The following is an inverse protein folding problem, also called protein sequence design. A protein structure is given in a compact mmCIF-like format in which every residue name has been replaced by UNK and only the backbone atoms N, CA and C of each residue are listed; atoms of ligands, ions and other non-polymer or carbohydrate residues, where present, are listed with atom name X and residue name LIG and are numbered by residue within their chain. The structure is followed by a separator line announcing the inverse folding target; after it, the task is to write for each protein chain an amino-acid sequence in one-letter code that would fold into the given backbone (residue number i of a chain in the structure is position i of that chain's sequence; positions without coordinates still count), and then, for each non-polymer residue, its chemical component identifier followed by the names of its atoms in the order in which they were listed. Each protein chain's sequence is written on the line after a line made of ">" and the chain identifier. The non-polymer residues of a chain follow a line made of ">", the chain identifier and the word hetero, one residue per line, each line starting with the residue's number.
data_IF_580742146421
#
_entry.id   IF_580742146421
#
_cell.length_a   1.000
_cell.length_b   1.000
_cell.length_c   1.000
_cell.angle_alpha   90.00
_cell.angle_beta   90.00
_cell.angle_gamma   90.00
#
_symmetry.space_group_name_H-M   'P 1'
#
loop_
_entity.id
_entity.type
_entity.pdbx_description
1 polymer ?
#
# COMPACT_ATOMS: atom_id res chain seq x y z
N UNK A 1 10.82 7.24 12.74
CA UNK A 1 10.16 6.31 10.95
C UNK A 1 8.64 5.48 11.30
N UNK A 2 8.06 4.90 10.86
CA UNK A 2 6.82 4.31 10.95
C UNK A 2 7.02 2.64 10.33
N UNK A 3 6.10 1.52 11.35
CA UNK A 3 6.22 0.40 10.75
C UNK A 3 4.41 0.50 10.39
N UNK A 4 4.76 -0.49 9.81
CA UNK A 4 3.33 -1.07 8.65
C UNK A 4 3.11 -2.62 8.40
N UNK A 5 2.28 -2.68 8.34
CA UNK A 5 1.13 -4.11 7.78
C UNK A 5 0.80 -3.91 6.19
N UNK A 6 1.25 -4.37 5.47
CA UNK A 6 0.93 -4.50 3.89
C UNK A 6 0.73 -5.77 3.28
N UNK A 7 0.04 -5.62 2.34
CA UNK A 7 -0.35 -6.59 1.12
C UNK A 7 0.38 -6.45 0.26
N UNK A 8 0.85 -7.67 -0.03
CA UNK A 8 1.46 -7.78 -1.19
C UNK A 8 0.66 -8.50 -2.52
N UNK A 9 1.19 -7.85 -3.47
CA UNK A 9 0.50 -7.96 -4.99
C UNK A 9 1.40 -9.03 -5.88
N UNK A 10 0.41 -10.21 -6.82
CA UNK A 10 0.52 -10.74 -7.91
C UNK A 10 2.40 -10.22 -9.12
N UNK A 11 2.72 -10.89 -8.99
CA UNK A 11 4.08 -10.45 -10.17
C UNK A 11 3.65 -9.80 -10.97
N UNK A 12 2.27 -9.86 -12.14
CA UNK A 12 1.87 -9.31 -12.74
C UNK A 12 1.34 -7.53 -12.48
N UNK A 13 0.48 -7.36 -11.72
CA UNK A 13 0.34 -6.49 -10.89
C UNK A 13 1.14 -5.54 -10.47
N UNK A 14 2.30 -6.04 -9.96
CA UNK A 14 3.45 -5.37 -9.35
C UNK A 14 4.37 -4.97 -10.13
N UNK A 15 4.44 -5.90 -11.55
CA UNK A 15 5.45 -5.10 -12.84
C UNK A 15 4.68 -4.32 -12.98
N UNK A 16 3.18 -3.96 -13.18
CA UNK A 16 2.40 -2.93 -13.84
C UNK A 16 2.30 -1.54 -13.26
N UNK A 17 2.65 -1.66 -11.76
CA UNK A 17 2.68 -0.43 -10.75
C UNK A 17 4.50 0.43 -10.70
N UNK A 18 4.97 -1.03 -10.69
CA UNK A 18 6.46 -0.79 -10.98
C UNK A 18 6.73 0.58 -12.65
N UNK A 19 6.00 -0.53 -13.36
CA UNK A 19 5.95 0.26 -14.94
C UNK A 19 5.76 1.92 -15.02
N UNK A 20 4.60 2.40 -13.55
CA UNK A 20 4.05 3.51 -14.01
C UNK A 20 5.08 4.39 -12.67
N UNK A 21 5.65 3.93 -11.52
CA UNK A 21 6.44 4.30 -11.37
C UNK A 21 7.71 4.98 -11.97
N UNK A 22 8.20 4.12 -13.07
CA UNK A 22 9.34 4.05 -13.79
C UNK A 22 9.11 5.40 -14.99
N UNK A 23 7.80 5.29 -15.44
CA UNK A 23 6.99 6.67 -15.98
C UNK A 23 7.46 7.94 -15.42
N UNK A 24 6.81 7.68 -13.95
CA UNK A 24 6.89 9.35 -13.58
C UNK A 24 8.02 9.36 -12.69
N UNK A 25 9.17 8.77 -12.98
CA UNK A 25 10.59 9.27 -12.62
C UNK A 25 11.23 9.57 -13.75
N UNK A 26 10.63 9.28 -15.04
CA UNK A 26 11.47 9.69 -16.27
C UNK A 26 11.00 11.17 -16.27
N UNK A 27 9.64 11.78 -16.18
CA UNK A 27 9.53 13.24 -15.64
C UNK A 27 10.02 13.85 -14.66
N UNK A 28 11.09 13.13 -13.91
CA UNK A 28 11.63 13.50 -12.40
C UNK A 28 10.74 14.10 -11.41
N UNK A 29 9.78 13.17 -11.47
CA UNK A 29 8.91 12.96 -10.06
C UNK A 29 8.75 11.96 -9.42
N UNK A 30 9.02 12.12 -8.11
CA UNK A 30 9.10 11.61 -6.68
C UNK A 30 8.57 10.30 -6.55
N UNK A 31 8.33 9.07 -7.14
CA UNK A 31 7.88 8.08 -7.42
C UNK A 31 8.94 6.78 -6.86
N UNK A 32 8.43 5.85 -6.13
CA UNK A 32 9.57 4.87 -5.63
C UNK A 32 10.04 4.10 -6.82
N UNK A 33 11.48 3.88 -5.94
CA UNK A 33 12.37 3.36 -6.74
C UNK A 33 12.35 1.70 -7.28
N UNK A 34 13.66 1.25 -7.79
CA UNK A 34 13.28 -0.43 -8.23
C UNK A 34 13.26 -1.35 -6.71
N UNK A 35 13.97 -0.56 -5.53
CA UNK A 35 13.90 -1.23 -4.44
C UNK A 35 12.93 -0.91 -3.38
N UNK A 36 12.19 -0.18 -3.86
CA UNK A 36 10.54 -0.48 -3.30
C UNK A 36 10.02 -1.47 -3.77
N UNK A 37 9.21 -2.06 -3.32
CA UNK A 37 8.28 -3.31 -3.49
C UNK A 37 6.91 -2.34 -3.48
N UNK A 38 5.84 -2.29 -4.70
CA UNK A 38 4.20 -2.32 -4.76
C UNK A 38 3.08 -2.82 -3.40
N UNK A 39 2.68 -2.16 -2.87
CA UNK A 39 1.97 -2.61 -1.62
C UNK A 39 0.61 -1.82 -1.15
N UNK A 40 -0.49 -2.32 -0.40
CA UNK A 40 -1.26 -1.64 -0.11
C UNK A 40 -1.50 -1.79 1.53
N UNK A 41 -0.92 -0.36 2.32
CA UNK A 41 -0.71 -0.21 3.45
C UNK A 41 -2.02 -0.22 4.44
N UNK A 42 -2.05 -1.43 4.94
CA UNK A 42 -3.50 -1.68 5.97
C UNK A 42 -3.84 -0.93 7.31
N UNK A 43 -2.53 -1.14 7.37
CA UNK A 43 -2.55 -0.43 8.83
C UNK A 43 -0.70 0.13 8.94
N UNK A 44 -0.54 0.87 9.95
CA UNK A 44 0.32 1.89 10.32
C UNK A 44 0.57 2.14 12.07
N UNK A 45 1.64 1.71 12.13
CA UNK A 45 2.13 2.31 13.55
C UNK A 45 3.34 3.31 13.98
N UNK A 46 3.73 3.72 14.93
CA UNK A 46 4.74 4.26 15.45
C UNK A 46 5.78 3.25 15.45
N UNK A 47 5.32 2.19 16.22
CA UNK A 47 5.53 0.73 16.33
C UNK A 47 5.10 -0.34 16.71
N UNK A 48 5.07 -1.32 16.04
CA UNK A 48 4.31 -1.76 16.23
C UNK A 48 5.30 -3.34 17.00
N UNK A 49 4.48 -3.70 17.92
CA UNK A 49 5.31 -4.94 18.96
C UNK A 49 5.57 -6.44 18.37
N UNK A 50 6.85 -6.44 18.47
CA UNK A 50 7.21 -8.10 17.91
C UNK A 50 6.30 -9.17 18.26
N UNK A 51 5.77 -8.65 19.61
CA UNK A 51 4.86 -9.87 20.05
C UNK A 51 3.81 -10.31 19.04
N UNK A 52 3.36 -9.38 18.34
CA UNK A 52 1.96 -9.03 17.79
C UNK A 52 2.30 -10.33 16.40
N UNK A 53 3.35 -10.08 15.68
CA UNK A 53 3.85 -10.88 14.58
C UNK A 53 3.01 -12.63 14.41
N UNK A 54 3.02 -13.30 15.61
CA UNK A 54 2.26 -14.37 16.04
C UNK A 54 1.15 -14.14 15.80
N UNK A 55 0.44 -13.13 16.14
CA UNK A 55 -1.08 -12.72 16.47
C UNK A 55 -1.74 -12.74 14.83
N UNK A 56 -0.66 -12.00 14.22
CA UNK A 56 -1.10 -11.46 12.49
C UNK A 56 -1.22 -12.62 11.95
N UNK A 57 -0.11 -13.30 12.20
CA UNK A 57 0.04 -15.00 11.60
C UNK A 57 -1.06 -15.75 11.41
N UNK A 58 -1.64 -15.47 12.74
CA UNK A 58 -2.68 -16.64 12.82
C UNK A 58 -4.14 -15.65 12.45
N UNK A 59 -4.55 -14.63 11.96
CA UNK A 59 -5.33 -14.39 11.09
C UNK A 59 -5.72 -15.11 9.50
N UNK A 60 -6.71 -15.63 9.67
CA UNK A 60 -6.78 -16.24 8.41
C UNK A 60 -6.91 -15.58 7.21
N UNK A 61 -5.60 -15.98 6.15
CA UNK A 61 -5.58 -15.60 4.99
C UNK A 61 -5.48 -16.41 3.70
N UNK A 62 -6.15 -15.97 2.75
CA UNK A 62 -6.24 -16.76 1.26
C UNK A 62 -5.97 -15.61 0.17
N UNK A 63 -5.27 -15.89 -0.97
CA UNK A 63 -5.25 -15.06 -2.34
C UNK A 63 -6.51 -14.68 -2.40
N UNK A 64 -6.97 -13.56 -2.58
CA UNK A 64 -8.19 -12.88 -3.30
C UNK A 64 -7.82 -12.31 -4.21
N UNK A 65 -9.02 -11.77 -5.51
CA UNK A 65 -8.90 -10.95 -6.79
C UNK A 65 -9.08 -9.36 -6.07
N UNK A 66 -8.39 -8.40 -6.39
CA UNK A 66 -8.95 -6.74 -6.31
C UNK A 66 -9.02 -6.47 -7.49
N UNK A 67 -9.08 -4.86 -7.83
CA UNK A 67 -9.27 -4.41 -8.38
C UNK A 67 -8.49 -3.01 -8.69
N UNK A 68 -7.63 -2.44 -9.20
CA UNK A 68 -6.77 -1.07 -8.92
C UNK A 68 -7.52 -0.47 -9.91
N UNK A 69 -8.19 0.44 -9.28
CA UNK A 69 -9.30 1.28 -10.01
C UNK A 69 -8.76 2.74 -10.38
N UNK A 70 -9.13 3.87 -10.34
CA UNK A 70 -8.79 5.18 -10.77
C UNK A 70 -7.87 5.78 -9.44
N UNK A 71 -7.15 7.04 -10.25
CA UNK A 71 -6.53 7.98 -9.67
C UNK A 71 -7.01 8.84 -8.37
N UNK A 72 -6.44 8.96 -7.53
CA UNK A 72 -6.99 9.47 -6.29
C UNK A 72 -5.96 10.59 -5.45
N UNK A 73 -6.08 11.70 -4.86
CA UNK A 73 -5.00 12.69 -4.53
C UNK A 73 -5.54 12.82 -3.15
N UNK A 74 -3.92 12.52 -2.02
CA UNK A 74 -3.99 12.59 -0.63
C UNK A 74 -3.02 13.97 -0.81
N UNK A 75 -3.62 14.88 0.26
CA UNK A 75 -3.19 16.28 0.78
C UNK A 75 -3.33 17.39 0.00
N UNK A 76 -2.88 18.51 0.38
CA UNK A 76 -3.04 19.60 -0.56
C UNK A 76 -2.02 20.44 -0.63
N UNK A 77 -0.77 20.38 0.38
CA UNK A 77 0.20 21.03 -0.04
C UNK A 77 0.94 20.44 -0.47
N UNK A 78 1.18 19.30 0.01
CA UNK A 78 2.33 18.19 -0.57
C UNK A 78 1.61 16.73 -1.20
N UNK A 79 0.90 16.64 -2.35
CA UNK A 79 0.00 15.68 -3.15
C UNK A 79 0.85 14.57 -3.09
N UNK A 80 -0.12 13.60 -3.03
CA UNK A 80 0.26 12.50 -3.22
C UNK A 80 -0.57 11.66 -3.93
N UNK A 81 0.05 11.08 -5.32
CA UNK A 81 -1.01 10.31 -6.37
C UNK A 81 -0.67 9.21 -6.05
N UNK A 82 -2.04 8.51 -6.05
CA UNK A 82 -2.17 6.97 -5.34
C UNK A 82 -3.02 6.39 -6.81
N UNK A 83 -3.08 5.37 -7.19
CA UNK A 83 -3.94 4.50 -7.45
C UNK A 83 -4.90 3.90 -6.30
N UNK A 84 -6.07 3.75 -6.64
CA UNK A 84 -7.43 3.53 -5.65
C UNK A 84 -7.47 1.85 -5.86
N UNK A 85 -7.39 1.34 -4.95
CA UNK A 85 -8.00 0.05 -4.82
C UNK A 85 -9.75 -0.18 -4.63
N UNK A 86 -10.34 -0.79 -5.25
CA UNK A 86 -11.92 -0.78 -4.83
C UNK A 86 -12.34 -1.88 -3.81
N UNK A 87 -12.81 -1.30 -2.70
CA UNK A 87 -13.35 -1.86 -1.59
C UNK A 87 -14.37 -2.75 -1.91
N UNK A 88 -13.43 -3.99 -1.76
CA UNK A 88 -14.06 -5.39 -2.02
C UNK A 88 -14.29 -5.75 -0.37
N UNK A 89 -15.53 -6.70 0.04
CA UNK A 89 -15.76 -7.43 1.15
C UNK A 89 -14.52 -8.32 1.84
N UNK A 90 -14.01 -9.15 1.43
CA UNK A 90 -12.70 -9.66 1.95
C UNK A 90 -11.43 -8.80 2.02
N UNK A 91 -11.18 -7.70 1.38
CA UNK A 91 -10.62 -6.43 1.99
C UNK A 91 -10.62 -5.77 3.28
N UNK A 92 -12.04 -5.11 2.87
CA UNK A 92 -12.25 -4.54 4.18
C UNK A 92 -12.37 -5.68 5.07
N UNK A 93 -12.65 -7.03 5.40
CA UNK A 93 -12.77 -7.60 6.35
C UNK A 93 -11.32 -8.11 6.99
N UNK A 94 -10.23 -7.90 5.93
CA UNK A 94 -8.86 -8.42 5.96
C UNK A 94 -8.52 -7.17 7.15
N UNK A 95 -8.45 -6.09 6.46
CA UNK A 95 -8.27 -5.01 7.34
C UNK A 95 -8.50 -4.62 8.48
N UNK A 96 -9.88 -5.36 8.61
CA UNK A 96 -10.22 -4.89 10.32
C UNK A 96 -9.73 -5.72 10.74
N UNK A 97 -9.70 -7.08 10.92
CA UNK A 97 -9.32 -8.31 11.51
C UNK A 97 -7.68 -8.22 11.85
N UNK A 98 -6.84 -7.25 10.88
CA UNK A 98 -5.20 -6.95 10.83
C UNK A 98 -4.79 -5.83 11.74
N UNK A 99 -6.16 -5.53 11.84
CA UNK A 99 -5.93 -3.45 12.16
C UNK A 99 -6.46 -3.78 13.84
N UNK A 100 -7.64 -4.67 14.36
CA UNK A 100 -7.92 -5.30 15.47
C UNK A 100 -6.42 -5.72 16.29
N UNK A 101 -5.32 -6.38 15.77
CA UNK A 101 -4.05 -7.04 16.40
C UNK A 101 -3.38 -5.92 16.89
N UNK A 102 -3.42 -4.73 15.77
CA UNK A 102 -2.27 -3.29 16.57
C UNK A 102 -2.81 -2.75 16.85
N UNK A 103 -4.17 -2.58 17.16
CA UNK A 103 -4.69 -1.00 17.63
C UNK A 103 -4.48 -0.68 18.69
N UNK A 104 -3.99 -1.16 19.72
CA UNK A 104 -3.26 -0.57 21.18
C UNK A 104 -2.09 -0.05 20.44
N UNK A 105 -1.10 -0.22 19.44
CA UNK A 105 0.21 -0.33 19.38
C UNK A 105 0.32 1.78 19.31
N UNK A 106 1.47 2.46 19.24
CA UNK A 106 1.72 3.67 19.48
C UNK A 106 1.53 4.61 18.14
N UNK A 107 0.93 5.47 17.86
CA UNK A 107 1.26 6.23 17.34
C UNK A 107 0.69 5.69 15.68
N UNK A 108 -0.71 4.99 15.87
CA UNK A 108 -1.78 4.91 14.80
C UNK A 108 -2.56 6.35 14.66
N UNK A 109 -2.22 6.43 13.28
CA UNK A 109 -2.85 7.66 12.55
C UNK A 109 -4.60 7.36 11.86
N UNK A 110 -5.20 8.01 12.15
CA UNK A 110 -6.49 8.04 11.98
C UNK A 110 -7.07 7.17 10.46
N UNK A 111 -6.36 7.98 9.71
CA UNK A 111 -6.59 7.55 8.41
C UNK A 111 -6.62 5.63 7.96
N UNK A 112 -6.07 5.37 8.71
CA UNK A 112 -5.70 3.68 8.61
C UNK A 112 -6.50 2.97 9.51
N UNK A 113 -7.61 3.50 10.51
CA UNK A 113 -8.55 2.77 11.07
C UNK A 113 -9.73 2.34 10.46
N UNK A 114 -10.32 1.63 11.02
CA UNK A 114 -11.90 0.81 10.14
C UNK A 114 -12.54 1.89 9.76
N UNK A 115 -13.29 2.10 8.90
CA UNK A 115 -14.32 2.81 8.40
C UNK A 115 -13.60 4.23 7.56
N UNK A 116 -12.74 4.70 8.16
CA UNK A 116 -11.80 5.69 7.46
C UNK A 116 -10.65 5.75 6.74
N UNK A 117 -10.32 4.17 6.80
CA UNK A 117 -9.28 3.76 5.69
C UNK A 117 -9.77 3.62 4.24
N UNK A 118 -8.53 4.22 3.49
CA UNK A 118 -8.86 4.61 1.96
C UNK A 118 -8.30 3.69 1.02
N UNK A 119 -8.57 2.06 0.84
CA UNK A 119 -7.52 1.35 0.31
C UNK A 119 -6.77 1.89 -0.91
N UNK A 120 -5.17 1.91 -1.67
CA UNK A 120 -4.24 2.36 -2.23
C UNK A 120 -3.17 1.80 -2.27
N UNK A 121 -2.46 2.01 -3.79
CA UNK A 121 -0.93 1.84 -4.09
C UNK A 121 -0.46 3.50 -4.52
N UNK A 122 0.70 3.57 -3.81
CA UNK A 122 1.06 4.87 -3.85
C UNK A 122 1.90 4.81 -5.27
N UNK A 123 1.93 5.98 -5.75
CA UNK A 123 2.48 6.44 -7.17
C UNK A 123 3.40 7.49 -7.16
N UNK A 124 3.08 8.76 -6.70
CA UNK A 124 4.19 9.23 -6.25
C UNK A 124 3.81 10.89 -5.16
N UNK A 125 4.52 10.95 -4.63
CA UNK A 125 5.03 11.83 -3.26
C UNK A 125 5.40 12.78 -3.33
N UNK A 126 5.22 13.79 -2.79
CA UNK A 126 6.19 15.27 -2.29
C UNK A 126 6.03 16.05 -3.86
N UNK A 127 4.57 15.89 -4.40
CA UNK A 127 4.23 16.37 -5.84
C UNK A 127 3.75 17.89 -5.27
N UNK A 128 4.89 18.85 -5.92
CA UNK A 128 4.26 20.17 -5.93
C UNK A 128 2.87 20.32 -6.81
N UNK A 129 2.53 21.47 -6.60
CA UNK A 129 0.61 21.67 -7.25
C UNK A 129 1.14 21.55 -8.93
N UNK A 130 1.63 22.50 -9.56
CA UNK A 130 2.33 22.27 -10.88
C UNK A 130 2.61 21.16 -11.49
N UNK A 131 2.66 19.40 -10.49
CA UNK A 131 3.22 18.34 -10.95
C UNK A 131 2.22 17.62 -11.07
N UNK A 132 1.24 18.06 -10.66
CA UNK A 132 0.21 17.03 -10.31
C UNK A 132 -0.36 16.60 -12.00
N UNK A 133 -0.67 17.82 -12.49
CA UNK A 133 -0.95 17.65 -13.96
C UNK A 133 -0.16 16.44 -14.41
N UNK A 134 1.22 17.07 -14.95
CA UNK A 134 2.14 15.71 -15.23
C UNK A 134 2.23 14.45 -15.08
N UNK A 135 1.64 14.05 -13.60
CA UNK A 135 1.87 12.99 -13.02
C UNK A 135 0.71 12.49 -13.60
N UNK A 136 -0.56 13.11 -13.19
CA UNK A 136 -1.85 12.58 -13.88
C UNK A 136 -1.70 12.05 -15.68
N UNK A 137 -0.88 13.23 -16.14
CA UNK A 137 -1.41 12.90 -17.98
C UNK A 137 -0.47 11.70 -18.41
N UNK A 138 0.79 11.45 -17.39
CA UNK A 138 1.52 10.59 -17.65
C UNK A 138 0.60 8.96 -17.15
N UNK A 139 -0.06 8.67 -16.35
CA UNK A 139 -0.66 7.56 -16.28
C UNK A 139 -2.13 7.82 -15.86
N UNK A 140 -2.74 8.65 -16.62
CA UNK A 140 -4.50 8.63 -16.53
C UNK A 140 -4.92 7.92 -17.82
N UNK A 141 -3.94 7.31 -18.42
CA UNK A 141 -4.16 6.64 -20.15
C UNK A 141 -4.11 5.18 -19.64
N UNK A 142 -3.71 4.92 -18.06
CA UNK A 142 -3.52 3.54 -17.67
C UNK A 142 -4.84 2.67 -17.18
N UNK A 143 -5.58 1.84 -17.89
CA UNK A 143 -7.10 1.32 -17.41
C UNK A 143 -6.60 0.72 -15.90
N UNK A 144 -8.01 0.71 -15.94
CA UNK A 144 -8.09 -0.06 -14.30
C UNK A 144 -7.53 -1.52 -14.93
N UNK A 145 -7.10 -2.04 -13.83
CA UNK A 145 -6.65 -3.91 -13.82
C UNK A 145 -6.89 -4.52 -12.80
N UNK A 146 -6.65 -5.76 -12.79
CA UNK A 146 -7.11 -6.70 -11.67
C UNK A 146 -5.82 -7.41 -11.42
N UNK A 147 -5.93 -7.75 -9.55
CA UNK A 147 -4.46 -7.93 -9.03
C UNK A 147 -5.13 -9.02 -7.84
N UNK A 148 -4.10 -9.72 -8.03
CA UNK A 148 -4.16 -10.62 -6.74
C UNK A 148 -3.59 -10.44 -5.54
N UNK A 149 -4.11 -10.39 -4.50
CA UNK A 149 -3.20 -10.05 -3.03
C UNK A 149 -3.10 -11.52 -2.52
N UNK A 150 -1.61 -11.74 -2.40
CA UNK A 150 -0.96 -13.00 -2.81
C UNK A 150 -0.26 -13.10 -1.20
N UNK A 151 -0.32 -12.15 -0.41
CA UNK A 151 0.19 -12.00 1.21
C UNK A 151 0.04 -10.66 1.85
N UNK A 152 0.29 -11.08 3.15
CA UNK A 152 0.47 -10.04 4.37
C UNK A 152 2.26 -10.17 4.29
N UNK A 153 2.78 -9.02 4.67
CA UNK A 153 4.07 -8.60 5.20
C UNK A 153 4.24 -7.68 6.03
N UNK A 154 4.74 -7.32 7.21
CA UNK A 154 5.82 -6.42 8.09
C UNK A 154 6.74 -5.29 7.20
N UNK A 155 6.43 -4.00 7.71
CA UNK A 155 7.28 -3.33 7.00
C UNK A 155 7.91 -2.30 8.12
N UNK A 156 9.20 -2.33 8.38
CA UNK A 156 9.79 -1.62 9.34
C UNK A 156 10.93 -0.45 9.03
N UNK A 157 10.13 0.66 8.80
CA UNK A 157 10.68 1.91 8.24
C UNK A 157 12.01 2.53 8.93
N UNK A 158 12.02 2.06 10.03
CA UNK A 158 13.40 2.40 10.91
C UNK A 158 14.61 1.57 10.85
N UNK A 159 14.56 0.29 9.97
CA UNK A 159 15.14 -0.86 9.88
C UNK A 159 15.67 -0.82 8.39
N UNK A 160 14.66 -0.29 7.64
CA UNK A 160 14.27 -0.95 6.15
C UNK A 160 13.92 -2.24 5.90
N UNK A 161 13.81 -2.92 6.57
CA UNK A 161 13.53 -4.23 6.61
C UNK A 161 12.51 -4.88 6.42
N UNK A 162 11.93 -5.92 5.74
CA UNK A 162 10.17 -6.56 5.49
C UNK A 162 10.54 -8.04 5.89
N UNK A 163 9.45 -8.40 6.40
CA UNK A 163 9.52 -10.14 6.32
C UNK A 163 7.50 -10.51 6.13
N UNK A 164 6.90 -11.62 5.98
CA UNK A 164 6.26 -12.20 5.30
C UNK A 164 5.68 -12.67 6.99
N UNK A 165 4.21 -12.29 6.95
CA UNK A 165 3.53 -12.79 7.94
C UNK A 165 2.31 -13.79 7.34
N UNK A 166 1.73 -14.00 6.30
CA UNK A 166 1.31 -14.78 5.92
C UNK A 166 0.65 -14.58 4.14
N UNK A 167 0.73 -16.43 3.25
CA UNK A 167 0.56 -16.00 1.86
C UNK A 167 1.75 -16.59 1.51
N UNK A 168 1.96 -16.56 0.05
CA UNK A 168 3.23 -16.64 -0.41
C UNK A 168 4.08 -16.01 -0.37
N UNK A 169 5.36 -16.64 0.15
CA UNK A 169 6.92 -16.02 0.62
C UNK A 169 7.65 -16.45 -1.41
N UNK A 170 7.33 -15.08 -1.26
CA UNK A 170 8.36 -14.67 -2.66
C UNK A 170 9.43 -13.95 -2.19
N UNK A 171 10.53 -14.89 -1.92
CA UNK A 171 11.90 -14.26 -1.86
C UNK A 171 12.61 -13.53 -2.84
#
# INVERSE_FOLDING_TARGET
>A
MVQSVELVLDVTAEAEVRRQWALLREIGLHAPGPEHRPHITLAVASEIWPRLDKALARQEFRPFPIRLGGLLVFGARTPILVRAVVPSAPLIALQHRLFRVIEECPGIPANVRPDIWTPHVTLARRLRPGQLEAALDTVAWDKDFRATVEGVRRWDGDRRDEWPISGTERL
#
